data_IF_209615655298
#
_entry.id   IF_209615655298
#
_cell.length_a   1.000
_cell.length_b   1.000
_cell.length_c   1.000
_cell.angle_alpha   90.00
_cell.angle_beta   90.00
_cell.angle_gamma   90.00
#
_symmetry.space_group_name_H-M   'P 1'
#
loop_
_entity.id
_entity.type
_entity.pdbx_description
1 polymer ?
#
# COMPACT_ATOMS: atom_id res chain seq x y z
N UNK A 1 12.95 72.39 69.27
CA UNK A 1 13.82 72.46 69.60
C UNK A 1 14.84 71.74 68.63
N UNK A 2 15.27 71.51 67.34
CA UNK A 2 16.38 71.10 66.50
C UNK A 2 16.26 69.82 65.52
N UNK A 3 15.54 70.24 63.99
CA UNK A 3 15.76 69.61 62.69
C UNK A 3 17.62 69.42 62.86
N UNK A 4 18.07 68.94 61.97
CA UNK A 4 17.69 68.28 60.97
C UNK A 4 18.76 66.54 60.31
N UNK A 5 18.42 65.66 59.40
CA UNK A 5 18.93 65.88 58.47
C UNK A 5 18.88 63.68 58.38
N UNK A 6 19.27 63.67 56.80
CA UNK A 6 19.60 62.15 56.16
C UNK A 6 18.83 61.42 55.76
N UNK A 7 18.73 60.95 54.55
CA UNK A 7 17.94 60.65 53.48
C UNK A 7 19.51 59.44 53.07
N UNK A 8 19.56 58.20 52.43
CA UNK A 8 18.86 57.42 51.40
C UNK A 8 18.68 55.77 51.71
N UNK A 9 17.65 54.55 50.71
CA UNK A 9 18.01 53.63 50.73
C UNK A 9 17.19 53.20 49.83
N UNK A 10 17.01 53.24 48.56
CA UNK A 10 16.40 52.57 47.34
C UNK A 10 16.70 51.08 47.10
N UNK A 11 15.98 49.82 47.36
CA UNK A 11 15.56 49.05 46.73
C UNK A 11 14.30 48.50 45.91
N UNK A 12 14.29 48.97 44.76
CA UNK A 12 12.79 48.57 44.31
C UNK A 12 13.79 47.42 43.25
N UNK A 13 12.87 45.98 43.68
CA UNK A 13 12.98 44.60 43.17
C UNK A 13 11.97 44.85 42.06
N UNK A 14 12.87 44.98 40.53
CA UNK A 14 12.44 44.67 39.39
C UNK A 14 12.23 43.22 39.11
N UNK A 15 10.97 43.02 38.70
CA UNK A 15 10.82 41.41 37.88
C UNK A 15 11.36 41.31 37.03
N UNK A 16 12.13 40.74 36.58
CA UNK A 16 12.96 40.64 35.10
C UNK A 16 11.58 39.73 33.91
N UNK A 17 11.05 39.84 33.42
CA UNK A 17 10.31 38.75 32.48
C UNK A 17 11.21 38.42 31.32
N UNK A 18 12.37 37.70 31.34
CA UNK A 18 12.73 37.31 30.07
C UNK A 18 12.21 36.80 28.76
N UNK A 19 11.56 37.69 27.78
CA UNK A 19 11.43 37.31 26.71
C UNK A 19 12.19 36.64 25.86
N UNK A 20 12.55 35.19 25.80
CA UNK A 20 13.25 34.48 24.47
C UNK A 20 12.22 34.52 23.79
N UNK A 21 12.29 35.34 22.44
CA UNK A 21 12.10 34.71 20.86
C UNK A 21 13.38 34.06 20.48
N UNK A 22 12.80 33.06 19.34
CA UNK A 22 13.49 32.16 18.64
C UNK A 22 13.53 31.04 19.43
N UNK A 23 12.67 30.26 18.70
CA UNK A 23 12.42 29.81 17.01
C UNK A 23 11.22 28.80 16.78
N UNK A 24 10.61 29.72 15.83
CA UNK A 24 9.31 29.49 14.72
C UNK A 24 9.84 28.89 13.45
N UNK A 25 11.01 27.24 13.52
CA UNK A 25 11.12 27.02 12.52
C UNK A 25 10.95 25.55 12.18
N UNK A 26 9.98 24.99 13.13
CA UNK A 26 9.81 23.62 12.98
C UNK A 26 8.31 23.13 12.20
N UNK A 27 8.04 24.01 12.04
CA UNK A 27 6.14 24.04 11.75
C UNK A 27 6.05 23.90 9.74
N UNK A 28 7.28 24.76 9.18
CA UNK A 28 6.95 25.12 8.27
C UNK A 28 7.49 23.29 7.02
N UNK A 29 8.28 22.80 7.40
CA UNK A 29 8.51 21.16 6.36
C UNK A 29 7.45 20.64 6.67
N UNK A 30 6.52 20.27 7.62
CA UNK A 30 5.30 19.41 7.59
C UNK A 30 3.90 19.77 6.60
N UNK A 31 3.91 21.06 6.12
CA UNK A 31 2.96 21.70 5.32
C UNK A 31 3.16 20.95 3.83
N UNK A 32 4.82 20.80 3.83
CA UNK A 32 4.62 20.07 2.14
C UNK A 32 4.27 19.09 1.72
N UNK A 33 4.55 17.74 3.20
CA UNK A 33 3.84 16.69 2.53
C UNK A 33 2.33 16.21 3.07
N UNK A 34 2.05 16.66 3.70
CA UNK A 34 -0.14 17.49 3.78
C UNK A 34 -0.57 17.97 2.56
N UNK A 35 0.07 19.18 1.83
CA UNK A 35 0.00 19.57 0.90
C UNK A 35 -0.51 18.89 -0.76
N UNK A 36 -0.66 17.49 -0.46
CA UNK A 36 -1.03 16.71 -2.08
C UNK A 36 -1.84 16.37 -1.57
N UNK A 37 -2.30 15.18 0.03
CA UNK A 37 -2.84 14.12 0.03
C UNK A 37 -4.18 14.18 0.48
N UNK A 38 -4.61 15.50 0.20
CA UNK A 38 -6.26 15.86 -0.08
C UNK A 38 -6.71 16.58 -1.07
N UNK A 39 -6.36 16.11 -1.92
CA UNK A 39 -7.09 16.57 -3.46
C UNK A 39 -7.02 15.65 -4.24
N UNK A 40 -7.86 15.15 -5.13
CA UNK A 40 -8.51 14.64 -6.25
C UNK A 40 -6.86 14.93 -7.56
N UNK A 41 -6.46 13.67 -7.48
CA UNK A 41 -5.34 13.06 -8.39
C UNK A 41 -5.39 13.97 -10.10
N UNK A 42 -5.14 14.83 -9.69
CA UNK A 42 -5.25 15.77 -11.22
C UNK A 42 -4.79 14.80 -12.35
N UNK A 43 -3.65 14.01 -12.00
CA UNK A 43 -2.73 12.74 -13.07
C UNK A 43 -2.81 11.50 -12.51
N UNK A 44 -3.60 10.41 -12.32
CA UNK A 44 -3.23 9.45 -11.60
C UNK A 44 -1.93 8.51 -12.52
N UNK A 45 -1.05 8.31 -11.32
CA UNK A 45 0.22 7.83 -11.95
C UNK A 45 0.56 5.95 -12.17
N UNK A 46 -0.82 5.32 -11.30
CA UNK A 46 -1.05 3.79 -11.68
C UNK A 46 0.31 3.25 -11.23
N UNK A 47 0.26 2.11 -10.33
CA UNK A 47 0.73 1.10 -9.90
C UNK A 47 0.15 0.24 -9.14
N UNK A 48 -0.96 -0.38 -10.21
CA UNK A 48 -1.39 -2.22 -9.66
C UNK A 48 -0.56 -3.01 -9.72
N UNK A 49 -0.18 -4.11 -9.01
CA UNK A 49 0.42 -5.12 -9.30
C UNK A 49 0.39 -5.87 -10.68
N UNK A 50 1.10 -6.20 -11.38
CA UNK A 50 0.42 -8.00 -12.11
C UNK A 50 0.00 -8.61 -11.50
N UNK A 51 -0.94 -9.30 -12.06
CA UNK A 51 -1.37 -10.97 -12.07
C UNK A 51 -0.88 -11.90 -12.30
N UNK A 52 -0.62 -12.92 -11.86
CA UNK A 52 -0.16 -14.70 -12.32
C UNK A 52 -1.40 -14.87 -13.36
N UNK A 53 -1.59 -15.38 -14.30
CA UNK A 53 -2.32 -16.33 -15.41
C UNK A 53 -2.22 -17.29 -15.68
N UNK A 54 -1.98 -18.47 -15.20
CA UNK A 54 -1.71 -20.15 -15.60
C UNK A 54 0.25 -19.88 -15.57
N UNK A 55 0.56 -19.28 -15.66
CA UNK A 55 1.94 -18.82 -15.72
C UNK A 55 2.16 -17.44 -16.82
N UNK A 56 1.58 -17.09 -17.73
CA UNK A 56 1.37 -16.16 -18.25
C UNK A 56 1.13 -14.68 -17.16
N UNK A 57 1.50 -13.41 -17.20
CA UNK A 57 0.99 -12.33 -16.70
C UNK A 57 -0.07 -11.32 -17.08
N UNK A 58 -0.87 -10.79 -16.04
CA UNK A 58 -1.47 -9.97 -16.58
C UNK A 58 -1.13 -8.64 -15.83
N UNK A 59 -1.65 -7.31 -17.33
CA UNK A 59 -0.11 -6.36 -16.46
C UNK A 59 -1.15 -5.11 -16.57
N UNK A 60 -1.49 -4.12 -15.72
CA UNK A 60 -1.76 -2.86 -16.11
C UNK A 60 -0.77 -1.75 -15.66
N UNK A 61 -0.92 -0.54 -16.66
CA UNK A 61 -0.11 0.69 -16.57
C UNK A 61 -0.89 1.69 -16.25
N UNK A 62 -0.32 2.81 -16.15
CA UNK A 62 -0.61 3.96 -16.03
C UNK A 62 -1.76 4.98 -16.76
N UNK A 63 -1.76 4.16 -18.83
CA UNK A 63 -1.80 4.91 -19.52
C UNK A 63 -3.60 4.14 -19.70
N UNK A 64 -3.30 3.11 -18.61
CA UNK A 64 -4.94 2.49 -18.63
C UNK A 64 -5.13 1.26 -19.30
N UNK A 65 -4.14 0.74 -20.42
CA UNK A 65 -3.53 0.17 -20.68
C UNK A 65 -3.54 -1.51 -19.80
N UNK A 66 -4.30 -2.24 -20.34
CA UNK A 66 -3.93 -4.12 -19.75
C UNK A 66 -3.46 -4.46 -20.52
N UNK A 67 -2.74 -5.29 -20.61
CA UNK A 67 -2.02 -6.55 -21.75
C UNK A 67 -1.55 -7.81 -20.67
N UNK A 68 -2.02 -9.05 -21.33
CA UNK A 68 -1.98 -10.15 -21.36
C UNK A 68 -0.26 -10.87 -21.84
N UNK A 69 0.60 -11.21 -20.89
CA UNK A 69 2.18 -10.99 -21.59
C UNK A 69 2.73 -12.53 -20.82
N UNK A 70 2.90 -13.17 -22.47
CA UNK A 70 4.26 -14.35 -21.67
C UNK A 70 5.15 -14.15 -21.28
N UNK A 71 5.87 -14.20 -19.96
CA UNK A 71 6.94 -14.04 -19.50
C UNK A 71 8.04 -14.54 -20.00
N UNK A 72 8.15 -16.09 -20.28
CA UNK A 72 9.13 -16.49 -20.89
C UNK A 72 9.46 -15.60 -22.65
N UNK A 73 8.59 -15.65 -23.33
CA UNK A 73 8.93 -15.45 -24.39
C UNK A 73 9.12 -13.68 -24.47
N UNK A 74 8.59 -13.15 -23.39
CA UNK A 74 8.01 -11.27 -23.66
C UNK A 74 7.24 -10.84 -24.63
N UNK A 75 6.36 -12.35 -25.32
CA UNK A 75 5.20 -11.98 -26.00
C UNK A 75 4.01 -11.55 -25.51
N UNK A 76 3.36 -10.29 -26.43
CA UNK A 76 1.79 -10.11 -25.78
C UNK A 76 0.87 -10.83 -26.39
N UNK A 77 -0.16 -11.41 -25.69
CA UNK A 77 -1.15 -11.80 -26.06
C UNK A 77 -1.97 -11.34 -27.08
N UNK A 78 -2.59 -10.35 -25.65
CA UNK A 78 -3.38 -9.06 -26.30
C UNK A 78 -3.38 -7.89 -25.24
N UNK A 79 -4.01 -7.02 -26.21
CA UNK A 79 -3.55 -5.44 -24.94
C UNK A 79 -5.47 -4.77 -25.35
N UNK A 80 -5.80 -4.19 -24.28
CA UNK A 80 -6.63 -3.55 -24.27
C UNK A 80 -6.59 -2.28 -23.14
N UNK A 81 -7.45 -1.53 -23.17
CA UNK A 81 -7.60 -0.29 -24.48
C UNK A 81 -6.90 -0.10 -25.21
N UNK A 82 -6.42 -0.28 -26.68
CA UNK A 82 -5.55 0.01 -27.58
C UNK A 82 -5.35 1.98 -27.57
N UNK A 83 -5.58 2.73 -26.73
CA UNK A 83 -5.34 4.61 -26.47
C UNK A 83 -5.27 4.66 -25.27
N UNK A 84 -4.37 5.65 -24.88
CA UNK A 84 -3.95 6.12 -23.64
C UNK A 84 -5.17 7.07 -23.04
N UNK A 85 -5.32 6.63 -22.10
CA UNK A 85 -6.62 6.48 -20.80
C UNK A 85 -5.64 6.67 -19.31
N UNK A 86 -5.14 8.04 -19.56
CA UNK A 86 -4.85 8.61 -18.32
C UNK A 86 -5.62 8.72 -16.67
N UNK A 87 -6.94 8.89 -17.49
CA UNK A 87 -8.14 9.02 -16.36
C UNK A 87 -8.57 7.68 -15.74
N UNK A 88 -8.07 6.68 -16.96
CA UNK A 88 -8.27 5.32 -16.45
C UNK A 88 -6.80 4.22 -15.19
N UNK A 89 -6.06 5.15 -15.16
CA UNK A 89 -5.12 4.49 -14.24
C UNK A 89 -5.65 3.13 -13.50
N UNK A 90 -4.51 2.84 -12.88
CA UNK A 90 -5.17 1.28 -12.15
C UNK A 90 -4.08 1.50 -10.99
N UNK A 91 -4.57 1.35 -10.00
CA UNK A 91 -3.66 1.69 -8.82
C UNK A 91 -3.84 0.02 -7.69
N UNK A 92 -5.32 -0.41 -7.93
CA UNK A 92 -5.92 -1.60 -7.81
C UNK A 92 -5.57 -3.00 -8.60
N UNK A 93 -4.76 -4.07 -8.00
CA UNK A 93 -4.42 -5.12 -8.10
C UNK A 93 -5.89 -6.22 -9.11
N UNK A 94 -5.48 -6.39 -10.45
CA UNK A 94 -6.46 -6.72 -10.92
C UNK A 94 -6.57 -8.77 -10.46
N UNK A 95 -7.97 -8.79 -10.25
CA UNK A 95 -8.19 -10.59 -9.72
C UNK A 95 -8.57 -11.19 -10.53
N UNK A 96 -8.32 -12.36 -10.55
CA UNK A 96 -8.18 -13.41 -11.86
C UNK A 96 -8.50 -14.72 -11.35
N UNK A 97 -9.68 -15.36 -11.90
CA UNK A 97 -10.64 -16.69 -11.22
C UNK A 97 -10.57 -17.35 -12.79
N UNK A 98 -10.18 -18.43 -12.91
CA UNK A 98 -10.42 -18.57 -13.98
C UNK A 98 -10.22 -17.85 -14.81
N UNK A 99 -10.83 -17.78 -16.50
CA UNK A 99 -11.22 -16.96 -17.26
C UNK A 99 -11.44 -15.58 -16.96
N UNK A 100 -12.04 -15.01 -15.92
CA UNK A 100 -12.34 -14.07 -15.53
C UNK A 100 -11.04 -12.94 -14.47
N UNK A 101 -11.10 -11.96 -15.48
CA UNK A 101 -10.59 -10.99 -14.82
C UNK A 101 -11.16 -9.72 -14.51
N UNK A 102 -11.20 -9.03 -13.28
CA UNK A 102 -11.76 -8.19 -12.61
C UNK A 102 -10.72 -6.95 -11.99
N UNK A 103 -11.21 -5.79 -12.86
CA UNK A 103 -9.93 -4.80 -13.20
C UNK A 103 -11.08 -3.64 -12.89
N UNK A 104 -10.66 -2.68 -11.72
CA UNK A 104 -10.63 -1.10 -11.02
C UNK A 104 -9.93 -0.16 -11.33
N UNK A 105 -10.53 0.75 -12.42
CA UNK A 105 -9.70 2.04 -12.20
C UNK A 105 -9.71 2.74 -11.45
N UNK A 106 -9.07 3.91 -11.21
CA UNK A 106 -9.18 5.25 -10.68
C UNK A 106 -10.29 6.22 -11.01
N UNK A 107 -10.77 5.89 -12.11
CA UNK A 107 -11.92 6.74 -12.09
C UNK A 107 -13.57 5.83 -11.59
N UNK A 108 -13.13 4.81 -11.19
CA UNK A 108 -14.70 4.11 -10.44
C UNK A 108 -14.90 3.14 -11.73
N UNK A 109 -14.33 3.36 -12.92
CA UNK A 109 -15.16 1.55 -13.73
C UNK A 109 -14.38 0.31 -12.89
N UNK A 110 -15.61 -0.69 -12.88
CA UNK A 110 -15.67 -1.76 -12.71
C UNK A 110 -15.86 -2.70 -13.76
N UNK A 111 -14.69 -3.55 -14.19
CA UNK A 111 -14.86 -4.68 -15.70
C UNK A 111 -14.34 -5.77 -15.01
N UNK A 112 -15.13 -7.07 -15.75
CA UNK A 112 -15.17 -8.28 -15.91
C UNK A 112 -14.67 -8.13 -17.44
N UNK A 113 -13.28 -8.85 -17.50
CA UNK A 113 -13.35 -9.29 -19.08
C UNK A 113 -12.68 -10.71 -19.09
N UNK A 114 -12.37 -11.46 -19.94
CA UNK A 114 -12.15 -12.62 -20.24
C UNK A 114 -10.37 -12.21 -20.68
N UNK A 115 -9.96 -13.56 -20.01
CA UNK A 115 -8.33 -13.35 -19.86
C UNK A 115 -7.64 -14.13 -21.28
N UNK A 116 -8.75 -14.65 -21.68
CA UNK A 116 -8.65 -15.64 -23.10
C UNK A 116 -8.24 -14.19 -23.92
N UNK A 117 -9.23 -13.60 -24.65
CA UNK A 117 -9.34 -12.45 -25.72
C UNK A 117 -9.45 -11.59 -25.18
N UNK A 118 -9.51 -10.78 -24.36
CA UNK A 118 -9.73 -9.20 -23.73
C UNK A 118 -11.15 -8.93 -23.48
N UNK A 119 -12.30 -9.47 -23.98
CA UNK A 119 -13.44 -9.15 -24.11
C UNK A 119 -14.55 -8.90 -23.26
N UNK A 120 -14.67 -7.90 -22.94
CA UNK A 120 -15.84 -7.27 -22.03
C UNK A 120 -17.12 -7.97 -21.53
N UNK A 121 -17.24 -8.43 -20.27
CA UNK A 121 -18.50 -9.37 -19.75
C UNK A 121 -19.38 -8.09 -19.56
N UNK A 122 -19.08 -7.24 -18.79
CA UNK A 122 -19.77 -6.22 -18.31
C UNK A 122 -18.56 -5.36 -17.72
N UNK A 123 -19.52 -3.98 -17.38
CA UNK A 123 -18.71 -2.94 -16.76
C UNK A 123 -19.73 -1.92 -16.29
N UNK A 124 -19.35 -1.47 -14.87
CA UNK A 124 -19.98 -0.64 -14.18
C UNK A 124 -19.36 0.76 -13.61
N UNK A 125 -19.61 2.20 -13.69
CA UNK A 125 -19.26 2.94 -12.84
C UNK A 125 -19.77 3.41 -11.99
N UNK A 126 -18.79 3.20 -10.68
CA UNK A 126 -19.59 3.69 -9.46
C UNK A 126 -19.02 5.18 -9.09
N UNK A 127 -18.93 6.04 -10.02
CA UNK A 127 -19.10 7.35 -9.38
C UNK A 127 -18.09 8.03 -8.36
N UNK A 128 -17.15 7.15 -8.08
CA UNK A 128 -15.69 7.19 -6.87
C UNK A 128 -14.81 6.75 -7.49
N UNK A 129 -13.93 6.92 -6.83
CA UNK A 129 -12.35 6.92 -7.28
C UNK A 129 -12.24 5.04 -6.66
N UNK A 130 -11.26 4.34 -6.88
CA UNK A 130 -11.29 2.81 -6.44
C UNK A 130 -10.01 3.12 -6.57
N UNK A 131 -9.08 2.62 -5.11
CA UNK A 131 -7.66 2.44 -5.53
C UNK A 131 -7.10 1.02 -4.39
N UNK A 132 -8.17 0.78 -3.27
CA UNK A 132 -8.07 -0.46 -2.96
C UNK A 132 -8.06 -1.64 -3.75
N UNK A 133 -7.74 -2.36 -3.51
CA UNK A 133 -7.91 -3.66 -4.25
C UNK A 133 -9.22 -4.42 -4.10
N UNK A 134 -9.96 -4.83 -4.96
CA UNK A 134 -11.25 -5.18 -4.36
C UNK A 134 -11.29 -6.48 -3.87
N UNK A 135 -12.04 -6.81 -3.33
CA UNK A 135 -12.59 -8.55 -2.87
C UNK A 135 -13.56 -9.32 -3.26
N UNK A 136 -12.86 -10.40 -3.87
CA UNK A 136 -13.53 -11.83 -4.67
C UNK A 136 -13.83 -12.53 -3.49
N UNK A 137 -15.22 -12.83 -3.09
CA UNK A 137 -15.16 -13.83 -2.14
C UNK A 137 -17.35 -14.50 -2.95
N UNK A 138 -17.04 -15.74 -3.45
CA UNK A 138 -17.79 -16.24 -4.01
C UNK A 138 -18.21 -15.39 -5.18
N UNK A 139 -19.42 -15.46 -5.06
CA UNK A 139 -19.91 -14.73 -6.67
C UNK A 139 -19.87 -12.99 -6.41
N UNK A 140 -19.63 -12.65 -5.18
CA UNK A 140 -19.49 -11.51 -4.98
C UNK A 140 -18.39 -10.51 -4.87
N UNK A 141 -17.92 -9.36 -5.28
CA UNK A 141 -16.74 -8.43 -5.03
C UNK A 141 -17.40 -7.30 -4.78
N UNK A 142 -16.59 -7.32 -3.10
CA UNK A 142 -16.34 -5.83 -2.64
C UNK A 142 -15.73 -4.61 -3.22
N UNK A 143 -16.08 -3.92 -3.37
CA UNK A 143 -15.56 -2.76 -3.81
C UNK A 143 -15.16 -1.32 -3.03
N UNK A 144 -14.08 -0.76 -2.38
CA UNK A 144 -13.93 -0.13 -1.68
C UNK A 144 -13.30 1.08 -2.15
N UNK A 145 -14.12 2.13 -2.19
CA UNK A 145 -14.16 3.27 -3.05
C UNK A 145 -13.70 4.47 -1.77
N UNK A 146 -12.80 5.37 -2.37
CA UNK A 146 -12.03 6.48 -1.84
C UNK A 146 -12.62 7.49 -0.90
N UNK A 147 -14.37 7.48 -1.39
CA UNK A 147 -15.23 7.82 -0.48
C UNK A 147 -15.90 7.58 0.80
N UNK A 148 -15.54 6.23 0.91
CA UNK A 148 -15.63 5.83 2.41
C UNK A 148 -17.12 4.22 1.93
N UNK A 149 -16.82 3.87 0.57
CA UNK A 149 -18.82 3.25 0.86
C UNK A 149 -17.56 1.81 0.09
N UNK A 150 -17.80 0.87 0.57
CA UNK A 150 -17.98 -0.60 0.14
C UNK A 150 -19.22 -1.18 -0.54
N UNK A 151 -18.92 -0.95 -2.12
CA UNK A 151 -20.16 -1.52 -3.04
C UNK A 151 -19.85 -3.34 -3.22
N UNK A 152 -20.94 -3.43 -3.52
CA UNK A 152 -21.15 -4.90 -3.28
C UNK A 152 -21.50 -5.16 -4.80
N UNK A 153 -21.05 -6.20 -5.44
CA UNK A 153 -20.93 -6.22 -7.49
C UNK A 153 -21.06 -7.17 -7.65
N UNK A 154 -22.05 -8.10 -7.88
CA UNK A 154 -22.19 -9.53 -8.51
C UNK A 154 -21.06 -9.84 -9.34
N UNK A 155 -20.49 -10.62 -9.12
CA UNK A 155 -19.11 -11.09 -10.02
C UNK A 155 -19.55 -11.24 -11.34
N UNK A 156 -20.67 -12.04 -11.46
CA UNK A 156 -21.11 -12.97 -12.79
C UNK A 156 -21.64 -11.67 -14.03
N UNK A 157 -22.58 -10.90 -13.51
CA UNK A 157 -23.52 -9.70 -14.06
C UNK A 157 -23.10 -8.41 -14.15
N UNK A 158 -22.22 -8.07 -13.07
CA UNK A 158 -21.75 -6.45 -12.97
C UNK A 158 -23.20 -5.91 -12.12
N UNK A 159 -24.53 -6.52 -11.42
CA UNK A 159 -25.17 -6.03 -11.04
C UNK A 159 -24.54 -5.71 -9.74
N UNK A 160 -24.90 -3.99 -9.79
CA UNK A 160 -24.21 -3.59 -8.36
C UNK A 160 -25.70 -3.09 -7.27
N UNK A 161 -25.20 -4.00 -6.36
CA UNK A 161 -25.99 -4.09 -5.03
C UNK A 161 -25.96 -3.89 -3.86
N UNK A 162 -26.11 -3.65 -3.02
CA UNK A 162 -26.20 -3.17 -1.59
C UNK A 162 -25.05 -2.38 -1.55
N UNK A 163 -25.11 -0.80 -1.16
CA UNK A 163 -23.81 -0.09 -0.94
C UNK A 163 -23.51 0.14 0.89
N UNK A 164 -22.51 -0.69 1.61
CA UNK A 164 -22.23 -0.22 2.98
C UNK A 164 -21.32 0.87 2.91
N UNK A 165 -21.61 1.88 4.36
CA UNK A 165 -21.02 2.87 4.58
C UNK A 165 -20.31 2.87 5.71
N UNK A 166 -19.07 2.89 5.64
CA UNK A 166 -18.07 2.73 6.70
C UNK A 166 -17.48 4.30 7.42
N UNK A 167 -18.83 4.69 7.62
CA UNK A 167 -18.70 6.55 7.89
C UNK A 167 -18.11 7.04 7.07
N UNK A 168 -17.52 8.65 7.13
CA UNK A 168 -17.05 9.20 5.71
C UNK A 168 -15.52 9.37 5.93
N UNK A 169 -14.70 8.51 6.09
CA UNK A 169 -13.70 7.84 6.07
C UNK A 169 -12.87 7.72 5.01
N UNK A 170 -11.72 8.03 4.37
CA UNK A 170 -11.29 7.70 3.36
C UNK A 170 -10.93 6.53 2.99
N UNK A 171 -10.61 5.67 2.22
CA UNK A 171 -10.23 4.18 2.22
C UNK A 171 -9.41 4.35 1.16
N UNK A 172 -7.97 3.98 1.13
CA UNK A 172 -6.56 3.90 -0.03
C UNK A 172 -6.15 2.38 0.30
N UNK A 173 -5.64 2.14 1.47
CA UNK A 173 -5.26 1.12 1.37
C UNK A 173 -6.51 -0.25 1.10
N UNK A 174 -5.88 -1.41 1.12
CA UNK A 174 -6.98 -2.43 0.61
C UNK A 174 -7.18 -2.87 1.66
N UNK A 175 -8.73 -3.23 1.76
CA UNK A 175 -9.26 -4.39 2.86
C UNK A 175 -8.56 -5.27 3.21
N UNK A 176 -9.29 -6.08 4.07
CA UNK A 176 -8.96 -7.50 4.39
C UNK A 176 -10.41 -7.96 4.95
N UNK A 177 -10.48 -9.43 4.30
CA UNK A 177 -11.73 -10.14 4.63
C UNK A 177 -11.58 -11.10 5.16
N UNK A 178 -12.51 -11.72 6.36
CA UNK A 178 -12.54 -13.35 6.82
C UNK A 178 -13.72 -13.58 7.25
N UNK A 179 -14.52 -14.48 6.97
CA UNK A 179 -15.48 -15.13 7.55
C UNK A 179 -16.89 -13.91 7.26
N UNK A 180 -16.84 -13.07 6.51
CA UNK A 180 -18.29 -12.30 6.58
C UNK A 180 -17.68 -11.20 6.74
N UNK A 181 -16.20 -10.91 7.27
CA UNK A 181 -16.27 -9.60 7.90
C UNK A 181 -15.09 -8.36 7.55
N UNK A 182 -15.32 -7.69 7.11
CA UNK A 182 -14.20 -6.93 6.51
C UNK A 182 -13.66 -5.97 7.32
N UNK A 183 -12.43 -5.82 7.36
CA UNK A 183 -11.82 -5.14 8.12
C UNK A 183 -11.20 -3.92 6.95
N UNK A 184 -10.96 -2.87 7.84
CA UNK A 184 -11.11 -1.45 6.92
C UNK A 184 -9.98 -0.70 7.36
N UNK A 185 -8.70 -0.03 7.38
CA UNK A 185 -7.68 1.32 7.75
C UNK A 185 -8.71 2.55 7.02
N UNK A 186 -7.73 3.74 8.45
CA UNK A 186 -8.83 5.20 7.95
C UNK A 186 -7.15 5.78 7.08
N UNK A 187 -7.50 6.78 6.49
CA UNK A 187 -6.67 7.20 5.84
C UNK A 187 -6.71 8.77 6.70
N UNK A 188 -7.50 9.23 7.57
CA UNK A 188 -7.83 10.23 7.78
C UNK A 188 -7.70 9.90 9.68
N UNK A 189 -7.77 9.30 10.44
CA UNK A 189 -8.19 9.09 11.55
C UNK A 189 -7.35 8.54 12.41
N UNK A 190 -7.00 7.91 11.76
CA UNK A 190 -6.23 6.06 12.53
C UNK A 190 -7.33 5.47 13.09
N UNK A 191 -8.42 5.03 12.36
CA UNK A 191 -9.34 4.07 12.68
C UNK A 191 -9.05 2.61 12.24
N UNK A 192 -8.98 1.69 12.63
CA UNK A 192 -9.43 0.46 11.83
C UNK A 192 -10.44 0.05 12.52
N UNK A 193 -11.87 -0.43 11.75
CA UNK A 193 -13.04 -0.74 11.43
C UNK A 193 -13.07 -2.35 10.91
N UNK A 194 -13.80 -2.83 11.72
CA UNK A 194 -14.63 -4.09 11.38
C UNK A 194 -16.00 -3.92 10.85
N UNK A 195 -16.39 -4.22 9.89
CA UNK A 195 -17.40 -4.30 9.43
C UNK A 195 -18.46 -6.01 9.15
N UNK A 196 -19.25 -6.26 9.52
CA UNK A 196 -20.23 -7.48 8.94
C UNK A 196 -20.84 -7.40 7.76
N UNK A 197 -20.16 -7.96 6.63
CA UNK A 197 -19.98 -7.82 5.25
C UNK A 197 -21.64 -8.06 4.66
N UNK A 198 -22.66 -8.49 5.29
CA UNK A 198 -23.90 -8.65 4.83
C UNK A 198 -24.38 -7.44 5.39
N UNK A 199 -24.60 -6.85 6.66
CA UNK A 199 -25.31 -6.21 7.20
C UNK A 199 -25.05 -4.67 6.88
N UNK A 200 -23.64 -4.55 6.78
CA UNK A 200 -22.94 -3.81 7.04
C UNK A 200 -22.82 -2.82 8.38
N UNK A 201 -23.28 -3.68 9.67
CA UNK A 201 -23.02 -3.15 10.69
C UNK A 201 -21.91 -3.38 10.99
N UNK A 202 -21.42 -2.27 12.08
CA UNK A 202 -20.14 -2.59 12.73
C UNK A 202 -19.39 -3.22 13.77
N UNK A 203 -18.84 -4.25 13.42
CA UNK A 203 -18.72 -5.41 14.41
C UNK A 203 -17.56 -4.31 15.59
N UNK A 204 -16.40 -3.88 15.64
CA UNK A 204 -15.94 -2.93 16.32
C UNK A 204 -15.14 -1.88 15.33
N UNK A 205 -14.49 -0.91 16.10
CA UNK A 205 -14.18 -0.03 15.67
C UNK A 205 -12.76 0.59 17.10
N UNK A 206 -11.60 0.30 16.47
CA UNK A 206 -10.17 0.77 17.17
C UNK A 206 -9.32 1.89 16.53
N UNK A 207 -9.27 2.83 17.35
CA UNK A 207 -8.06 3.93 17.13
C UNK A 207 -6.78 3.33 17.37
N UNK A 208 -6.19 3.01 16.26
CA UNK A 208 -4.13 3.24 16.50
C UNK A 208 -3.92 4.96 16.17
N UNK A 209 -2.82 4.78 16.37
CA UNK A 209 -2.16 6.33 16.97
C UNK A 209 -2.12 6.91 15.65
N UNK A 210 -2.01 6.79 14.24
CA UNK A 210 -2.08 7.23 12.75
C UNK A 210 -2.88 6.66 12.29
N UNK A 211 -2.87 7.44 10.92
CA UNK A 211 -3.79 7.22 9.72
C UNK A 211 -2.82 5.85 9.28
N UNK A 212 -3.58 5.45 8.40
CA UNK A 212 -3.00 3.59 7.87
C UNK A 212 -3.58 4.05 5.82
N UNK A 213 -2.62 4.09 5.07
CA UNK A 213 -2.77 3.82 3.81
C UNK A 213 -2.33 2.44 3.41
N UNK A 214 -1.88 1.90 4.09
CA UNK A 214 -1.21 0.55 3.52
C UNK A 214 -2.39 -0.76 3.24
N UNK A 215 -2.61 -1.59 2.35
CA UNK A 215 -2.99 -2.44 2.38
C UNK A 215 -3.06 -3.49 3.81
N UNK A 216 -4.14 -3.77 4.11
CA UNK A 216 -4.12 -4.23 5.59
C UNK A 216 -3.61 -6.07 5.28
N UNK A 217 -2.95 -6.88 6.48
CA UNK A 217 -2.63 -7.78 6.43
C UNK A 217 -3.50 -8.63 7.43
N UNK A 218 -4.30 -9.71 7.04
CA UNK A 218 -5.32 -10.89 8.06
C UNK A 218 -4.60 -11.70 8.07
N UNK A 219 -3.40 -12.40 9.13
CA UNK A 219 -3.30 -13.67 9.19
C UNK A 219 -3.68 -14.39 10.28
N UNK A 220 -4.64 -15.45 10.37
CA UNK A 220 -5.29 -15.85 11.54
C UNK A 220 -6.41 -15.16 12.41
N UNK A 221 -5.75 -14.92 13.57
CA UNK A 221 -6.38 -14.03 14.81
C UNK A 221 -5.81 -12.80 14.60
N UNK A 222 -4.84 -12.11 13.94
CA UNK A 222 -4.59 -10.96 13.58
C UNK A 222 -4.22 -10.06 12.96
N UNK A 223 -4.82 -8.94 13.14
CA UNK A 223 -4.70 -7.71 11.74
C UNK A 223 -3.59 -7.25 11.90
N UNK A 224 -3.25 -7.03 10.51
CA UNK A 224 -1.49 -6.55 10.57
C UNK A 224 -1.99 -4.77 9.90
N UNK A 225 -1.25 -3.59 10.86
CA UNK A 225 -1.83 -2.44 9.71
C UNK A 225 -0.28 -1.79 9.93
N UNK A 226 -0.03 -1.14 9.03
CA UNK A 226 0.77 -0.25 8.73
C UNK A 226 0.52 1.10 8.48
N UNK A 227 1.07 2.00 9.34
CA UNK A 227 0.73 3.78 9.89
C UNK A 227 1.63 4.26 9.30
N UNK A 228 1.17 5.93 8.79
CA UNK A 228 1.75 7.14 9.07
C UNK A 228 2.81 7.32 10.67
N UNK A 229 2.21 7.08 11.90
CA UNK A 229 3.27 7.17 12.63
C UNK A 229 4.37 6.23 13.24
N UNK A 230 4.52 5.94 12.06
CA UNK A 230 6.05 4.87 12.28
C UNK A 230 5.63 3.55 12.85
N UNK A 231 4.46 3.48 13.21
CA UNK A 231 4.15 1.79 14.32
C UNK A 231 3.76 1.02 12.89
N UNK A 232 3.85 -0.42 13.13
CA UNK A 232 3.07 -1.46 12.70
C UNK A 232 2.64 -1.83 13.92
N UNK A 233 0.76 -2.02 13.68
CA UNK A 233 0.13 -2.01 14.80
C UNK A 233 -0.26 -3.71 14.48
N UNK A 234 -0.83 -4.26 15.84
CA UNK A 234 -1.63 -5.65 15.21
C UNK A 234 -2.32 -5.77 16.18
N UNK A 235 -3.87 -6.04 15.10
CA UNK A 235 -4.93 -6.03 16.23
C UNK A 235 -5.53 -7.46 16.47
N UNK A 236 -6.14 -7.65 17.58
CA UNK A 236 -6.90 -9.17 17.67
C UNK A 236 -8.24 -8.67 17.08
N UNK A 237 -8.33 -9.67 16.37
CA UNK A 237 -9.71 -9.52 15.46
C UNK A 237 -11.23 -10.13 16.29
N UNK A 238 -10.80 -11.36 16.78
CA UNK A 238 -11.90 -11.79 17.44
C UNK A 238 -12.08 -11.61 19.25
N UNK A 239 -11.07 -9.92 19.19
CA UNK A 239 -11.11 -9.34 20.75
C UNK A 239 -11.55 -7.87 20.65
N UNK A 240 -12.77 -7.70 19.58
CA UNK A 240 -12.63 -5.95 19.62
C UNK A 240 -11.26 -5.30 18.54
N UNK A 241 -10.50 -6.02 17.85
CA UNK A 241 -9.67 -5.63 17.79
C UNK A 241 -8.41 -4.72 18.32
N UNK A 242 -8.62 -5.33 19.53
CA UNK A 242 -7.36 -4.59 20.63
C UNK A 242 -6.31 -5.04 20.44
N UNK A 243 -5.48 -3.73 20.12
CA UNK A 243 -4.13 -3.65 20.34
C UNK A 243 -3.14 -4.42 21.03
N UNK A 244 -2.47 -6.26 20.06
CA UNK A 244 -1.77 -7.27 20.49
C UNK A 244 -0.21 -6.60 20.70
N UNK A 245 0.07 -5.65 20.13
CA UNK A 245 1.38 -5.19 20.04
C UNK A 245 1.39 -3.97 18.74
N UNK A 246 2.27 -3.06 19.21
CA UNK A 246 2.69 -2.02 17.91
C UNK A 246 4.44 -1.89 17.84
N UNK A 247 4.65 -2.10 17.05
CA UNK A 247 6.12 -2.22 16.53
C UNK A 247 6.91 -0.97 16.11
N UNK A 248 7.03 0.05 16.67
CA UNK A 248 8.16 1.28 16.61
C UNK A 248 9.13 1.77 15.21
N UNK A 249 8.77 1.28 14.25
CA UNK A 249 9.92 1.58 13.28
C UNK A 249 10.44 3.18 12.57
N UNK A 250 11.37 3.07 12.11
CA UNK A 250 11.98 3.70 11.08
C UNK A 250 11.52 4.26 10.02
N UNK A 251 10.60 5.31 10.07
CA UNK A 251 10.16 5.85 8.82
C UNK A 251 8.39 4.47 8.30
N UNK A 252 7.48 5.46 7.83
CA UNK A 252 6.20 4.84 7.92
C UNK A 252 5.64 3.57 7.11
N UNK A 253 4.87 2.95 7.39
CA UNK A 253 4.79 1.37 6.62
C UNK A 253 3.92 1.86 6.03
N UNK A 254 4.49 1.58 4.34
CA UNK A 254 3.03 2.19 3.52
C UNK A 254 3.19 1.21 2.72
N UNK A 255 3.84 -0.31 2.45
CA UNK A 255 3.82 -1.00 2.20
C UNK A 255 3.14 -2.42 2.38
N UNK A 256 2.24 -3.38 2.60
CA UNK A 256 1.82 -4.32 2.64
C UNK A 256 2.91 -5.10 3.21
N UNK A 257 2.79 -5.16 4.50
CA UNK A 257 3.27 -6.49 5.27
C UNK A 257 3.02 -7.83 4.92
N UNK A 258 4.21 -8.53 4.95
CA UNK A 258 4.20 -10.32 4.66
C UNK A 258 4.07 -11.02 5.97
N UNK A 259 3.40 -11.91 5.72
CA UNK A 259 3.44 -13.44 7.40
C UNK A 259 4.14 -14.41 6.65
N UNK A 260 5.32 -15.35 7.04
CA UNK A 260 6.18 -16.33 6.92
C UNK A 260 6.34 -17.17 8.19
N UNK A 261 5.74 -18.17 8.61
CA UNK A 261 6.61 -19.17 9.59
C UNK A 261 6.67 -18.29 10.97
N UNK A 262 5.42 -17.54 11.47
CA UNK A 262 5.13 -17.12 12.39
C UNK A 262 6.22 -15.35 12.67
N UNK A 263 7.13 -15.48 11.60
CA UNK A 263 7.50 -13.76 10.94
C UNK A 263 6.62 -12.64 10.21
N UNK A 264 6.32 -11.95 11.18
CA UNK A 264 6.27 -10.25 10.16
C UNK A 264 7.28 -9.68 9.60
N UNK A 265 7.09 -9.84 8.11
CA UNK A 265 8.29 -8.70 7.19
C UNK A 265 7.43 -7.56 6.62
N UNK A 266 7.85 -6.50 7.31
CA UNK A 266 7.59 -5.34 7.16
C UNK A 266 8.76 -4.49 7.03
N UNK A 267 8.37 -3.44 5.72
CA UNK A 267 9.11 -2.35 5.30
C UNK A 267 8.50 -1.19 5.61
N UNK A 268 9.42 0.27 5.59
CA UNK A 268 9.71 1.05 5.65
C UNK A 268 10.15 2.30 4.43
N UNK A 269 9.27 3.59 4.36
CA UNK A 269 10.05 4.40 3.66
C UNK A 269 11.29 5.08 3.67
N UNK A 270 11.74 4.60 4.78
CA UNK A 270 13.10 5.64 5.22
C UNK A 270 13.94 4.22 4.57
N UNK A 271 13.54 2.99 4.05
CA UNK A 271 14.37 1.70 3.64
C UNK A 271 14.93 1.07 4.70
N UNK A 272 14.21 0.86 5.83
CA UNK A 272 14.78 -0.43 6.56
C UNK A 272 13.35 -1.73 6.38
N UNK A 273 14.17 -2.73 6.29
CA UNK A 273 13.01 -4.03 6.13
C UNK A 273 13.23 -4.21 7.85
N UNK A 274 12.40 -4.85 8.14
CA UNK A 274 11.91 -5.80 9.70
C UNK A 274 11.46 -7.07 9.80
N UNK A 275 12.19 -8.01 10.55
CA UNK A 275 11.35 -8.68 10.45
C UNK A 275 10.95 -9.11 12.01
N UNK A 276 9.72 -9.25 12.45
CA UNK A 276 8.97 -9.39 13.22
C UNK A 276 8.44 -10.71 13.73
N UNK A 277 8.71 -10.94 15.26
CA UNK A 277 7.84 -12.03 15.74
C UNK A 277 6.32 -11.58 15.72
N UNK A 278 5.48 -12.73 14.91
CA UNK A 278 4.13 -12.30 14.66
C UNK A 278 3.27 -12.31 16.08
N UNK A 279 3.84 -13.43 17.34
CA UNK A 279 3.02 -13.45 18.46
C UNK A 279 3.20 -12.17 19.20
N UNK A 280 4.69 -11.46 19.67
CA UNK A 280 5.14 -10.93 20.27
C UNK A 280 5.32 -9.48 20.42
N UNK A 281 5.67 -9.22 18.59
CA UNK A 281 5.81 -7.78 18.15
C UNK A 281 7.22 -7.70 18.61
N UNK A 282 8.26 -8.79 18.89
CA UNK A 282 9.55 -8.20 19.14
C UNK A 282 10.01 -8.35 17.71
N UNK A 283 11.01 -7.42 17.37
CA UNK A 283 12.70 -7.81 16.50
C UNK A 283 13.17 -8.52 16.38
N UNK A 284 12.96 -9.50 15.30
CA UNK A 284 13.79 -10.68 15.33
C UNK A 284 15.76 -10.05 14.32
N UNK A 285 15.17 -9.52 13.46
CA UNK A 285 16.47 -8.73 12.57
C UNK A 285 15.65 -7.20 11.71
N UNK A 286 16.52 -6.66 11.45
CA UNK A 286 16.35 -5.70 10.40
C UNK A 286 17.66 -4.99 9.77
N UNK A 287 17.22 -5.02 8.16
CA UNK A 287 17.92 -4.52 7.33
C UNK A 287 17.91 -2.94 6.87
N UNK A 288 18.87 -2.44 6.82
CA UNK A 288 19.26 -1.15 5.87
C UNK A 288 19.94 -0.60 4.77
N UNK A 289 19.06 -0.58 4.04
CA UNK A 289 19.49 -0.74 2.86
C UNK A 289 19.76 0.97 2.40
N UNK A 290 19.48 1.93 3.40
CA UNK A 290 19.82 3.45 3.18
C UNK A 290 18.72 4.57 2.87
N UNK A 291 19.08 5.53 2.97
CA UNK A 291 18.14 6.57 3.59
C UNK A 291 17.38 6.68 2.41
N UNK A 292 18.13 6.72 1.06
CA UNK A 292 17.36 7.08 0.15
C UNK A 292 16.88 5.53 -0.69
N UNK A 293 16.34 4.69 -0.04
CA UNK A 293 16.16 3.37 -0.61
C UNK A 293 14.50 3.24 -0.15
N UNK A 294 13.60 4.23 -0.49
CA UNK A 294 12.06 4.03 -0.07
C UNK A 294 11.32 2.81 -0.10
N UNK A 295 10.76 1.78 0.44
CA UNK A 295 10.02 1.02 0.25
C UNK A 295 8.66 0.95 0.76
N UNK A 296 8.24 1.19 -0.73
CA UNK A 296 6.82 1.14 -1.08
C UNK A 296 5.67 -0.23 -1.50
N UNK A 297 7.01 -0.37 -2.23
CA UNK A 297 6.11 -2.23 -2.51
C UNK A 297 6.35 -3.08 -1.82
N UNK A 298 5.13 -4.28 -1.37
CA UNK A 298 5.17 -5.53 -0.74
C UNK A 298 6.70 -5.89 -0.85
N UNK A 299 7.44 -6.65 0.12
CA UNK A 299 8.13 -7.53 0.30
C UNK A 299 7.36 -8.70 -0.09
N UNK A 300 8.14 -10.21 -1.17
CA UNK A 300 7.83 -11.34 -1.26
C UNK A 300 8.48 -12.12 -0.95
N UNK A 301 8.08 -13.21 -0.54
CA UNK A 301 9.32 -14.67 -0.91
C UNK A 301 9.65 -15.17 -1.95
N UNK A 302 10.49 -15.33 -2.99
CA UNK A 302 10.84 -15.97 -3.99
C UNK A 302 12.07 -16.31 -3.32
N UNK A 303 12.11 -17.83 -4.44
CA UNK A 303 13.66 -18.54 -4.51
C UNK A 303 13.74 -19.39 -3.17
N UNK A 304 13.22 -18.67 -1.83
CA UNK A 304 13.70 -19.10 -0.53
C UNK A 304 14.02 -17.88 0.47
N UNK A 305 14.40 -16.90 -0.60
CA UNK A 305 14.38 -15.66 0.26
C UNK A 305 13.28 -14.58 0.51
N UNK A 306 13.51 -13.50 1.19
CA UNK A 306 12.63 -12.35 1.34
C UNK A 306 13.15 -11.66 0.24
N UNK A 307 12.30 -10.90 -0.93
CA UNK A 307 12.59 -9.87 -1.42
C UNK A 307 12.24 -8.64 -1.30
N UNK A 308 12.52 -7.55 -1.07
CA UNK A 308 12.76 -6.32 -1.11
C UNK A 308 13.19 -5.35 -2.21
N UNK A 309 12.01 -4.42 -2.91
CA UNK A 309 12.52 -3.58 -3.95
C UNK A 309 12.00 -2.50 -4.10
N UNK A 310 13.48 -1.28 -3.47
CA UNK A 310 12.91 -0.46 -3.52
C UNK A 310 12.38 0.67 -4.53
N UNK A 311 12.13 1.93 -4.47
CA UNK A 311 11.65 2.33 -5.23
C UNK A 311 12.02 2.84 -6.58
N UNK A 312 13.69 2.99 -6.33
CA UNK A 312 14.53 3.23 -7.26
C UNK A 312 14.96 1.99 -7.90
N UNK A 313 14.35 1.14 -7.90
CA UNK A 313 14.55 -0.18 -8.48
C UNK A 313 15.38 -0.91 -8.25
N UNK A 314 16.32 -0.71 -6.92
CA UNK A 314 17.47 -1.33 -6.43
C UNK A 314 16.38 -2.99 -5.59
N UNK A 315 17.14 -3.82 -5.98
CA UNK A 315 16.45 -5.09 -5.22
C UNK A 315 17.38 -6.11 -4.51
N UNK A 316 17.05 -6.26 -3.66
CA UNK A 316 17.56 -6.98 -2.22
C UNK A 316 16.81 -8.37 -1.67
N UNK A 317 17.62 -9.49 -1.71
CA UNK A 317 17.17 -10.66 -1.24
C UNK A 317 17.66 -11.10 0.08
N UNK A 318 17.26 -11.41 1.01
CA UNK A 318 17.61 -11.28 2.53
C UNK A 318 17.32 -12.31 2.91
N UNK A 319 18.25 -13.15 3.50
CA UNK A 319 18.19 -14.69 4.46
C UNK A 319 17.00 -14.12 5.50
N UNK A 320 16.19 -15.55 5.35
CA UNK A 320 14.77 -15.25 5.98
C UNK A 320 14.77 -15.11 7.86
N UNK A 321 16.29 -16.12 7.97
CA UNK A 321 16.21 -16.14 8.77
C UNK A 321 17.30 -14.56 9.82
N UNK A 322 18.48 -14.49 9.33
CA UNK A 322 19.41 -13.24 9.60
C UNK A 322 18.96 -12.22 8.98
N UNK A 323 18.15 -11.92 8.04
CA UNK A 323 18.39 -10.70 6.90
C UNK A 323 19.60 -10.82 6.66
N UNK A 324 20.46 -11.17 6.42
CA UNK A 324 21.59 -10.97 5.59
C UNK A 324 21.40 -10.97 4.03
N UNK A 325 21.95 -10.02 3.52
CA UNK A 325 22.03 -10.16 2.31
C UNK A 325 22.66 -11.21 1.69
N UNK A 326 21.79 -12.20 1.17
CA UNK A 326 21.91 -13.39 -0.28
C UNK A 326 22.86 -12.66 -1.29
N UNK A 327 21.94 -11.74 -1.64
CA UNK A 327 22.20 -11.16 -3.19
C UNK A 327 21.66 -9.48 -3.15
N UNK A 328 22.39 -8.95 -3.94
CA UNK A 328 21.77 -7.33 -4.04
C UNK A 328 21.93 -7.20 -6.00
N UNK A 329 20.99 -6.37 -6.13
CA UNK A 329 21.07 -5.81 -7.64
C UNK A 329 21.60 -4.17 -7.70
N UNK A 330 23.03 -3.74 -8.07
CA UNK A 330 23.49 -2.64 -8.36
C UNK A 330 22.76 -2.04 -9.31
N UNK A 331 22.44 -2.11 -10.62
CA UNK A 331 21.36 -2.17 -10.95
C UNK A 331 20.29 -1.76 -11.35
N UNK A 332 19.77 -0.17 -11.27
CA UNK A 332 18.87 0.31 -11.37
C UNK A 332 17.53 0.51 -12.18
N UNK A 333 16.55 -0.70 -11.88
CA UNK A 333 15.84 -0.34 -12.85
C UNK A 333 14.97 1.10 -13.48
N UNK A 334 14.77 0.88 -14.89
CA UNK A 334 14.47 2.39 -15.17
C UNK A 334 13.15 2.70 -14.69
N UNK A 335 12.70 3.69 -14.53
CA UNK A 335 12.05 4.26 -13.30
C UNK A 335 11.40 3.81 -11.94
N UNK A 336 10.60 3.94 -11.11
CA UNK A 336 10.48 4.12 -10.40
C UNK A 336 9.37 2.57 -10.08
N UNK A 337 9.61 2.11 -8.94
CA UNK A 337 8.97 0.73 -8.79
C UNK A 337 7.59 1.43 -7.42
N UNK A 338 6.91 1.35 -7.83
CA UNK A 338 5.33 1.40 -6.51
C UNK A 338 4.87 0.51 -6.31
N UNK A 339 4.43 -0.41 -7.84
CA UNK A 339 3.87 -1.66 -7.25
C UNK A 339 4.05 -2.50 -6.69
N UNK A 340 2.96 -3.37 -6.18
CA UNK A 340 3.68 -4.69 -5.59
C UNK A 340 4.00 -5.50 -6.25
N UNK A 341 5.19 -6.62 -6.04
CA UNK A 341 5.47 -7.79 -7.16
C UNK A 341 4.52 -8.74 -6.62
N UNK A 342 4.75 -9.65 -8.53
CA UNK A 342 3.95 -10.56 -8.02
C UNK A 342 4.85 -11.83 -8.19
N UNK A 343 4.88 -12.68 -7.35
CA UNK A 343 5.39 -13.90 -7.74
C UNK A 343 4.94 -15.76 -8.87
N UNK A 344 5.78 -15.45 -9.55
CA UNK A 344 5.04 -16.32 -10.68
C UNK A 344 6.16 -17.56 -10.86
N UNK A 345 5.95 -18.99 -10.04
CA UNK A 345 6.74 -19.65 -9.53
C UNK A 345 8.31 -19.41 -8.83
N UNK A 346 9.25 -19.48 -9.54
CA UNK A 346 10.58 -18.58 -8.43
C UNK A 346 10.96 -17.55 -8.74
N UNK A 347 10.50 -16.99 -10.29
CA UNK A 347 10.51 -15.42 -10.42
C UNK A 347 9.58 -14.36 -10.05
N UNK A 348 9.99 -13.40 -9.59
CA UNK A 348 9.28 -12.09 -9.59
C UNK A 348 8.95 -11.05 -10.63
N UNK A 349 7.73 -10.70 -10.88
CA UNK A 349 7.39 -9.88 -11.74
C UNK A 349 6.76 -8.44 -11.22
N UNK A 350 7.51 -7.11 -12.00
CA UNK A 350 7.33 -5.86 -11.47
C UNK A 350 7.00 -5.26 -12.81
N UNK A 351 6.18 -3.71 -12.31
CA UNK A 351 5.92 -2.81 -13.43
C UNK A 351 6.52 -1.40 -12.53
N UNK A 352 7.37 -0.82 -13.73
CA UNK A 352 7.93 0.54 -13.48
C UNK A 352 7.53 1.52 -14.22
N UNK A 353 7.40 2.65 -13.61
CA UNK A 353 6.80 4.07 -13.81
C UNK A 353 7.23 4.57 -15.37
N UNK A 354 7.83 3.10 -15.94
CA UNK A 354 8.03 3.43 -17.25
C UNK A 354 6.90 2.68 -18.56
N UNK A 355 6.18 1.74 -17.81
CA UNK A 355 5.00 0.96 -18.32
C UNK A 355 6.02 0.04 -19.13
N UNK A 356 6.99 -0.98 -18.05
CA UNK A 356 7.92 -1.75 -18.69
C UNK A 356 7.34 -2.98 -17.35
N UNK A 357 6.69 -4.03 -18.07
CA UNK A 357 7.26 -5.23 -17.46
C UNK A 357 8.68 -5.97 -17.26
N UNK A 358 8.91 -5.76 -15.87
CA UNK A 358 9.97 -6.68 -15.14
C UNK A 358 10.29 -7.65 -14.58
N UNK A 359 10.42 -9.09 -15.48
CA UNK A 359 10.76 -10.05 -15.07
C UNK A 359 12.47 -10.15 -14.03
N UNK A 360 12.41 -10.49 -12.67
CA UNK A 360 13.83 -10.57 -11.96
C UNK A 360 13.81 -12.27 -11.83
N UNK A 361 14.86 -12.67 -11.27
CA UNK A 361 14.98 -14.25 -11.44
C UNK A 361 15.62 -14.12 -10.01
N UNK A 362 15.12 -14.82 -9.21
CA UNK A 362 14.81 -14.60 -7.62
C UNK A 362 15.80 -15.96 -7.81
N UNK A 363 16.23 -16.41 -8.68
CA UNK A 363 17.19 -17.88 -8.43
C UNK A 363 18.51 -18.04 -8.41
N UNK A 364 18.70 -17.02 -9.59
CA UNK A 364 19.94 -16.27 -10.68
C UNK A 364 20.62 -15.14 -9.91
N UNK A 365 20.90 -14.74 -8.59
CA UNK A 365 21.49 -13.70 -8.33
C UNK A 365 20.62 -12.27 -9.12
N UNK A 366 19.09 -12.26 -9.02
CA UNK A 366 18.29 -11.32 -9.78
C UNK A 366 18.39 -11.21 -10.67
N UNK A 367 19.39 -11.33 -11.98
CA UNK A 367 18.90 -11.21 -13.50
C UNK A 367 17.87 -10.76 -13.75
N UNK A 368 17.94 -9.47 -14.44
CA UNK A 368 16.57 -9.21 -14.78
C UNK A 368 15.95 -9.35 -16.43
N UNK A 369 14.53 -9.51 -16.94
CA UNK A 369 14.64 -9.44 -18.46
C UNK A 369 13.23 -8.26 -18.25
N UNK A 370 13.31 -7.29 -18.94
CA UNK A 370 12.28 -5.94 -19.46
C UNK A 370 11.60 -6.60 -20.68
N UNK A 371 10.27 -5.97 -20.50
CA UNK A 371 8.80 -6.62 -21.41
C UNK A 371 8.40 -4.90 -21.26
N UNK A 372 9.33 -4.14 -22.48
CA UNK A 372 8.06 -2.85 -22.29
C UNK A 372 6.73 -3.01 -23.15
N UNK A 373 5.94 -2.41 -22.42
CA UNK A 373 4.25 -2.48 -22.36
C UNK A 373 3.90 -1.74 -23.97
N UNK A 374 4.23 -1.01 -24.39
CA UNK A 374 4.34 -0.09 -24.90
C UNK A 374 4.56 -0.68 -26.58
N UNK A 375 3.77 0.16 -27.61
CA UNK A 375 4.31 0.19 -28.76
C UNK A 375 5.61 1.05 -28.82
N UNK A 376 6.87 1.08 -29.30
CA UNK A 376 7.54 2.27 -29.61
C UNK A 376 6.99 3.26 -30.69
N UNK A 377 6.34 3.89 -30.24
CA UNK A 377 6.06 5.65 -30.88
C UNK A 377 5.01 5.61 -31.02
N UNK A 378 4.32 6.27 -30.31
CA UNK A 378 3.68 7.66 -31.56
C UNK A 378 3.95 9.03 -30.99
#
# INVERSE_FOLDING_TARGET
MKHPDASPGRTSTVFHVKHRRRLLAGALLSVALFGTACANIQRPEGWAAPADVDGDVLVQTSTGQVSLVDPASGSIAWSFPNEDKRDHAFYATPIVDGDAAYLADYAGRIARVSVTDASEAWAVDLGAHVVATPILDGDTLYVATADGRIVLIDAATGTVGETLRTSDRRIWGSPAFQGGTLYIGDLDNGTTVAIDATSGDVVWEQEISGPSAADLLLDGDLLIVGAFDQHLHALEVANGGQERWAFPGDGWFLARPLVSDGIVYAATMNGVVYAIDRATGAEVWSFVAGEDAEFRAAPVIAAGHLIAIARDGRVFALDLQSGDVAWQQDATLEGNVNANPTVVDSDIYLVTSRHELVRVDASSNGAFQTVPLAAAGQ
#
